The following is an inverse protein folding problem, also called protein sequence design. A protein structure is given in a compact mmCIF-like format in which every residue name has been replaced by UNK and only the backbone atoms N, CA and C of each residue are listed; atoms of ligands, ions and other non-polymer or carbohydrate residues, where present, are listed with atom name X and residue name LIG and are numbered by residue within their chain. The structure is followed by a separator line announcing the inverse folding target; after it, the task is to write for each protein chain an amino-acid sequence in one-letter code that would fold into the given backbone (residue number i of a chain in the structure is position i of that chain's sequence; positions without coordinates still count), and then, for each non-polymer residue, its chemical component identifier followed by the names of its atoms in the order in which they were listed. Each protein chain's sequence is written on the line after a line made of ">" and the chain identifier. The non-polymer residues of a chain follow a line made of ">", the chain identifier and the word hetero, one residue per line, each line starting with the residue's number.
data_IF_379101636346
#
_entry.id   IF_379101636346
#
_cell.length_a   1.000
_cell.length_b   1.000
_cell.length_c   1.000
_cell.angle_alpha   90.00
_cell.angle_beta   90.00
_cell.angle_gamma   90.00
#
_symmetry.space_group_name_H-M   'P 1'
#
loop_
_entity.id
_entity.type
_entity.pdbx_description
1 polymer ?
#
# COMPACT_ATOMS: atom_id res chain seq x y z
N UNK A 1 27.76 -36.28 6.11
CA UNK A 1 27.91 -34.59 5.55
C UNK A 1 27.02 -33.62 5.77
N UNK A 2 26.82 -32.72 5.88
CA UNK A 2 25.77 -31.73 6.92
C UNK A 2 26.19 -30.39 5.73
N UNK A 3 25.13 -30.65 4.82
CA UNK A 3 24.70 -29.35 4.66
C UNK A 3 23.61 -28.64 4.90
N UNK A 4 24.29 -27.37 5.47
CA UNK A 4 23.32 -26.24 5.81
C UNK A 4 22.92 -25.73 5.33
N UNK A 5 21.55 -24.71 5.05
CA UNK A 5 21.12 -23.40 5.06
C UNK A 5 21.07 -22.89 3.77
N UNK A 6 20.46 -22.35 3.16
CA UNK A 6 19.89 -21.43 2.41
C UNK A 6 18.61 -20.94 2.61
N UNK A 7 18.58 -20.36 4.25
CA UNK A 7 16.87 -19.35 4.46
C UNK A 7 15.72 -18.63 3.64
N UNK A 8 15.15 -19.03 3.05
CA UNK A 8 14.09 -18.57 2.49
C UNK A 8 13.37 -17.45 3.19
N UNK A 9 14.21 -15.76 2.61
CA UNK A 9 13.74 -14.79 3.49
C UNK A 9 12.36 -14.66 3.17
N UNK A 10 11.28 -14.16 4.32
CA UNK A 10 10.28 -14.39 4.37
C UNK A 10 9.55 -13.31 3.86
N UNK A 11 8.87 -13.84 2.26
CA UNK A 11 8.10 -12.84 1.63
C UNK A 11 7.65 -12.33 2.37
N UNK A 12 7.10 -10.52 1.75
CA UNK A 12 6.29 -9.60 2.92
C UNK A 12 5.09 -10.14 2.50
N UNK A 13 4.30 -10.52 3.28
CA UNK A 13 2.68 -11.61 3.18
C UNK A 13 2.10 -9.78 2.53
N UNK A 14 1.18 -9.81 1.51
CA UNK A 14 0.34 -8.81 0.98
C UNK A 14 -0.38 -7.88 2.41
N UNK A 15 -0.29 -7.34 3.28
CA UNK A 15 -0.92 -6.48 4.00
C UNK A 15 -1.93 -5.99 3.73
N UNK A 16 -2.80 -6.72 3.88
CA UNK A 16 -4.25 -6.58 3.24
C UNK A 16 -4.60 -5.34 3.52
N UNK A 17 -5.04 -4.32 2.44
CA UNK A 17 -5.66 -3.12 3.09
C UNK A 17 -6.61 -2.76 3.95
N UNK A 18 -6.85 -2.26 4.71
CA UNK A 18 -7.89 -1.95 5.71
C UNK A 18 -8.88 -0.72 4.76
N UNK A 19 -10.26 -1.03 4.30
CA UNK A 19 -10.70 -0.11 3.95
C UNK A 19 -11.53 0.53 5.00
N UNK A 20 -11.47 2.01 5.08
CA UNK A 20 -12.65 3.12 5.88
C UNK A 20 -13.24 3.74 4.84
N UNK A 21 -14.61 4.08 5.25
CA UNK A 21 -15.98 5.27 4.99
C UNK A 21 -15.16 6.33 5.81
N UNK A 22 -14.70 7.51 4.81
CA UNK A 22 -14.12 8.74 5.20
C UNK A 22 -15.54 9.87 5.16
N UNK A 23 -16.03 10.51 6.26
CA UNK A 23 -16.65 11.24 6.19
C UNK A 23 -15.81 12.35 5.33
N UNK A 24 -16.46 13.24 4.06
CA UNK A 24 -15.73 14.55 3.87
C UNK A 24 -16.87 15.71 3.25
N UNK A 25 -16.08 16.91 3.65
CA UNK A 25 -16.95 17.68 3.21
C UNK A 25 -17.08 17.72 1.46
N UNK A 26 -17.76 17.66 0.63
CA UNK A 26 -17.91 17.34 -0.68
C UNK A 26 -16.69 18.34 -1.57
N UNK A 27 -16.90 19.61 -1.61
CA UNK A 27 -16.31 20.35 -1.99
C UNK A 27 -14.60 20.20 -1.87
N UNK A 28 -13.80 19.48 -0.16
CA UNK A 28 -13.07 19.00 -0.25
C UNK A 28 -12.51 18.19 -1.12
N UNK A 29 -13.61 16.88 -0.97
CA UNK A 29 -13.38 15.62 -1.87
C UNK A 29 -13.00 15.43 -3.34
N UNK A 30 -14.07 16.56 -3.69
CA UNK A 30 -13.87 17.22 -5.63
C UNK A 30 -12.13 17.83 -5.54
N UNK A 31 -11.87 18.99 -4.81
CA UNK A 31 -10.38 19.05 -4.75
C UNK A 31 -9.42 18.13 -5.03
N UNK A 32 -9.42 16.94 -3.80
CA UNK A 32 -8.54 16.08 -4.04
C UNK A 32 -8.76 15.45 -4.60
N UNK A 33 -10.09 15.72 -5.85
CA UNK A 33 -10.17 14.17 -6.76
C UNK A 33 -9.55 15.18 -7.92
N UNK A 34 -9.13 16.61 -8.11
CA UNK A 34 -9.26 17.04 -9.81
C UNK A 34 -7.55 17.05 -9.28
N UNK A 35 -7.14 17.56 -7.93
CA UNK A 35 -5.54 17.23 -7.78
C UNK A 35 -4.83 15.81 -7.82
N UNK A 36 -5.54 14.99 -7.69
CA UNK A 36 -5.46 13.30 -7.95
C UNK A 36 -5.40 13.04 -9.48
N UNK A 37 -6.27 13.49 -10.55
CA UNK A 37 -5.84 13.52 -11.81
C UNK A 37 -5.65 14.82 -12.25
N UNK A 38 -4.57 15.54 -11.85
CA UNK A 38 -3.31 16.58 -12.43
C UNK A 38 -2.19 16.03 -12.47
N UNK A 39 -1.88 15.23 -11.13
CA UNK A 39 -1.32 13.83 -10.95
C UNK A 39 -0.81 12.55 -11.71
N UNK A 40 -2.45 12.57 -12.08
CA UNK A 40 -2.71 11.04 -12.94
C UNK A 40 -2.69 10.48 -11.56
N UNK A 41 -3.27 10.47 -10.28
CA UNK A 41 -3.16 9.23 -9.33
C UNK A 41 -4.96 9.41 -9.69
N UNK A 42 -5.16 7.88 -8.71
CA UNK A 42 -6.46 7.87 -7.84
C UNK A 42 -6.48 8.36 -6.98
N UNK A 43 -7.77 9.01 -6.45
CA UNK A 43 -8.18 9.92 -5.39
C UNK A 43 -7.56 8.82 -4.58
N UNK A 44 -7.66 7.79 -4.02
CA UNK A 44 -7.45 6.81 -2.87
C UNK A 44 -5.60 6.94 -3.11
N UNK A 45 -5.28 6.94 -4.25
CA UNK A 45 -3.97 6.79 -3.82
C UNK A 45 -3.21 8.27 -3.22
N UNK A 46 -3.94 9.57 -3.83
CA UNK A 46 -3.35 10.81 -3.69
C UNK A 46 -3.41 10.78 -2.20
N UNK A 47 -5.21 10.29 -1.65
CA UNK A 47 -5.17 10.66 -0.01
C UNK A 47 -3.81 9.56 0.76
N UNK A 48 -3.90 8.51 0.36
CA UNK A 48 -2.71 7.75 1.23
C UNK A 48 -1.09 8.49 1.19
N UNK A 49 -1.18 8.80 -0.16
CA UNK A 49 0.01 9.63 -0.36
C UNK A 49 0.29 11.10 0.63
N UNK A 50 -1.04 11.77 0.97
CA UNK A 50 -1.07 12.74 1.92
C UNK A 50 -1.07 12.45 3.51
N UNK A 51 -1.63 11.22 3.61
CA UNK A 51 -1.60 11.02 4.97
C UNK A 51 -0.55 10.14 5.15
N UNK A 52 0.49 9.80 4.79
CA UNK A 52 1.79 9.18 4.88
C UNK A 52 2.95 10.31 5.05
N UNK A 53 2.85 11.46 3.79
CA UNK A 53 2.96 12.55 4.17
C UNK A 53 3.25 13.70 5.38
N UNK A 54 2.06 13.49 5.74
CA UNK A 54 1.47 14.22 6.95
C UNK A 54 2.13 13.53 8.55
N UNK A 55 2.04 12.16 8.52
CA UNK A 55 2.47 11.36 9.53
C UNK A 55 4.13 11.18 9.51
N UNK A 56 5.07 11.10 7.97
CA UNK A 56 6.08 11.52 8.29
C UNK A 56 6.34 13.00 8.74
N UNK A 57 6.08 14.09 8.13
CA UNK A 57 6.33 15.18 8.67
C UNK A 57 6.35 15.42 10.34
N UNK A 58 4.94 14.82 10.82
CA UNK A 58 4.93 14.95 12.03
C UNK A 58 5.38 14.04 13.30
N UNK A 59 6.37 13.07 12.74
CA UNK A 59 7.39 12.43 13.09
C UNK A 59 6.44 10.76 13.47
N UNK A 60 5.56 10.78 13.14
CA UNK A 60 4.24 9.74 13.63
C UNK A 60 4.27 8.53 12.88
N UNK A 61 5.15 8.59 11.88
CA UNK A 61 4.65 7.44 10.48
C UNK A 61 5.61 5.85 10.65
N UNK A 62 4.86 5.15 11.42
CA UNK A 62 5.48 3.68 11.45
C UNK A 62 6.72 3.02 10.88
N UNK A 63 7.90 2.54 11.55
CA UNK A 63 9.27 2.50 10.45
C UNK A 63 8.50 0.80 10.07
N UNK A 64 7.53 0.37 10.20
CA UNK A 64 7.07 -0.86 9.61
C UNK A 64 6.11 -0.40 8.62
N UNK A 65 6.12 0.49 8.05
CA UNK A 65 4.73 0.68 6.78
C UNK A 65 5.71 0.77 5.54
N UNK A 66 4.90 -0.35 4.47
CA UNK A 66 5.44 -0.94 3.38
C UNK A 66 5.23 0.36 2.49
N UNK A 67 5.91 0.43 1.51
CA UNK A 67 6.14 1.40 0.50
C UNK A 67 4.93 1.61 -0.38
N UNK A 68 5.03 2.82 -0.90
CA UNK A 68 3.63 3.07 -1.77
C UNK A 68 4.41 2.13 -3.15
N UNK A 69 3.31 1.47 -3.19
CA UNK A 69 4.08 0.61 -5.06
C UNK A 69 3.20 1.49 -5.98
N UNK A 70 4.60 1.06 -6.88
CA UNK A 70 4.88 1.74 -8.31
C UNK A 70 3.06 1.51 -8.79
N UNK A 71 3.18 2.50 -9.82
CA UNK A 71 2.00 2.84 -10.85
C UNK A 71 2.18 1.66 -11.27
N UNK A 72 0.42 1.57 -12.13
CA UNK A 72 0.58 -0.04 -12.78
C UNK A 72 1.18 -1.84 -12.20
N UNK A 73 1.63 -1.80 -11.39
CA UNK A 73 2.36 -3.05 -11.22
C UNK A 73 0.94 -3.53 -10.65
N UNK A 74 0.64 -4.86 -10.90
CA UNK A 74 -0.06 -5.68 -10.40
C UNK A 74 1.01 -6.31 -9.72
N UNK A 75 0.13 -6.72 -7.53
CA UNK A 75 0.90 -7.82 -6.98
C UNK A 75 1.16 -8.83 -7.60
N UNK A 76 2.28 -9.52 -7.68
CA UNK A 76 2.53 -10.86 -7.97
C UNK A 76 1.95 -11.87 -6.97
N UNK A 77 0.64 -12.37 -7.84
CA UNK A 77 -0.29 -13.17 -6.90
C UNK A 77 0.94 -14.33 -6.32
N UNK A 78 1.43 -14.56 -4.96
CA UNK A 78 1.59 -15.69 -4.48
C UNK A 78 0.28 -16.85 -4.88
N UNK A 79 1.21 -17.72 -6.04
CA UNK A 79 0.51 -19.32 -6.13
C UNK A 79 0.04 -19.47 -4.97
N UNK A 80 -1.19 -20.10 -4.41
CA UNK A 80 -1.66 -21.01 -3.57
C UNK A 80 -1.16 -22.59 -4.12
N UNK A 81 -0.23 -23.72 -3.76
CA UNK A 81 0.16 -24.90 -3.76
C UNK A 81 -1.38 -25.29 -4.42
N UNK A 82 -1.59 -26.15 -5.52
CA UNK A 82 -2.97 -26.94 -5.50
C UNK A 82 -3.03 -28.11 -4.15
N UNK A 83 -3.71 -28.01 -3.42
CA UNK A 83 -4.32 -28.59 -2.78
C UNK A 83 -4.56 -30.81 -3.58
N UNK A 84 -3.28 -31.21 -2.27
CA UNK A 84 -3.21 -32.15 -3.30
C UNK A 84 -4.29 -33.30 -2.33
N UNK A 85 -5.16 -33.94 -3.14
CA UNK A 85 -6.24 -34.76 -2.36
C UNK A 85 -5.67 -36.04 -1.45
#
# INVERSE_FOLDING_TARGET
>A
MTEESAGEAPRPRSRQRKQMLLRLDPVVHDALARWASDELRSANAQIEFLLRRALGEAGRLPGGAAPIPRRGRPPKEAQEPPGED
#
